data_IF_867950473545
#
_entry.id   IF_867950473545
#
_cell.length_a   1.000
_cell.length_b   1.000
_cell.length_c   1.000
_cell.angle_alpha   90.00
_cell.angle_beta   90.00
_cell.angle_gamma   90.00
#
_symmetry.space_group_name_H-M   'P 1'
#
loop_
_entity.id
_entity.type
_entity.pdbx_description
1 polymer ?
#
# COMPACT_ATOMS: atom_id res chain seq x y z
N UNK A 1 24.59 11.71 4.00
CA UNK A 1 24.22 10.47 3.65
C UNK A 1 22.96 9.92 4.45
N UNK A 2 21.83 10.25 3.92
CA UNK A 2 20.61 9.58 4.77
C UNK A 2 20.39 8.05 5.39
N UNK A 3 21.09 8.27 6.73
CA UNK A 3 20.64 7.56 8.12
C UNK A 3 19.16 6.92 8.10
N UNK A 4 18.10 7.08 6.52
CA UNK A 4 16.81 6.82 7.08
C UNK A 4 16.82 5.35 6.98
N UNK A 5 16.20 4.94 7.89
CA UNK A 5 16.06 3.24 7.46
C UNK A 5 15.11 3.13 6.96
N UNK A 6 15.36 2.02 5.56
CA UNK A 6 14.07 2.17 4.04
C UNK A 6 13.03 1.73 5.26
N UNK A 7 11.94 2.78 3.82
CA UNK A 7 10.66 2.09 4.30
C UNK A 7 10.17 1.29 2.41
N UNK A 8 9.56 0.45 2.98
CA UNK A 8 8.61 -0.82 1.58
C UNK A 8 7.34 0.12 1.90
N UNK A 9 6.38 0.32 0.90
CA UNK A 9 4.98 0.26 0.82
C UNK A 9 4.69 -1.20 -0.13
N UNK A 10 3.90 -1.87 0.06
CA UNK A 10 3.67 -3.25 -0.30
C UNK A 10 2.46 -2.72 -0.08
N UNK A 11 1.62 -3.12 -1.64
CA UNK A 11 0.04 -2.49 -2.45
C UNK A 11 -0.91 -3.91 -2.04
N UNK A 12 -1.77 -3.22 -1.36
CA UNK A 12 -2.88 -4.13 -0.98
C UNK A 12 -3.72 -4.28 -2.47
N UNK A 13 -3.93 -5.45 -3.01
CA UNK A 13 -4.91 -5.64 -3.66
C UNK A 13 -6.11 -6.60 -3.87
N UNK A 14 -6.25 -6.99 -5.01
CA UNK A 14 -7.60 -7.56 -5.40
C UNK A 14 -7.03 -9.42 -5.25
N UNK A 15 -8.21 -9.94 -5.41
CA UNK A 15 -8.17 -11.25 -5.72
C UNK A 15 -7.31 -12.15 -5.18
N UNK A 16 -6.56 -12.95 -5.71
CA UNK A 16 -5.45 -14.22 -5.61
C UNK A 16 -4.33 -13.17 -4.70
N UNK A 17 -4.13 -12.47 -5.64
CA UNK A 17 -2.70 -11.46 -5.10
C UNK A 17 -2.89 -10.71 -3.61
N UNK A 18 -4.11 -10.68 -2.99
CA UNK A 18 -4.58 -10.13 -1.69
C UNK A 18 -4.80 -11.53 -0.77
N UNK A 19 -5.05 -12.50 -0.97
CA UNK A 19 -4.92 -13.62 -0.17
C UNK A 19 -3.88 -13.93 0.00
N UNK A 20 -2.78 -14.01 -0.77
CA UNK A 20 -1.35 -14.16 -0.96
C UNK A 20 -0.68 -13.13 0.13
N UNK A 21 -1.21 -12.06 -0.07
CA UNK A 21 -0.89 -10.85 0.96
C UNK A 21 -1.15 -11.26 2.46
N UNK A 22 -2.42 -11.97 3.24
CA UNK A 22 -2.63 -11.96 3.98
C UNK A 22 -1.78 -13.05 4.91
N UNK A 23 -1.28 -13.92 4.06
CA UNK A 23 -0.34 -15.22 4.10
C UNK A 23 1.14 -14.68 4.11
N UNK A 24 1.72 -13.59 3.79
CA UNK A 24 3.09 -13.80 3.34
C UNK A 24 3.78 -12.08 3.64
N UNK A 25 2.17 -11.15 3.84
CA UNK A 25 3.06 -9.72 4.46
C UNK A 25 3.76 -9.92 6.04
N UNK A 26 2.79 -11.21 7.13
CA UNK A 26 3.68 -10.68 8.81
C UNK A 26 4.68 -11.57 8.11
N UNK A 27 5.38 -12.33 7.50
CA UNK A 27 6.33 -13.16 7.31
C UNK A 27 7.66 -11.89 6.38
N UNK A 28 7.09 -11.41 5.85
CA UNK A 28 8.22 -9.92 5.28
C UNK A 28 8.41 -9.32 6.56
N UNK A 29 7.59 -8.77 6.95
CA UNK A 29 7.72 -8.04 8.34
C UNK A 29 8.50 -8.60 9.46
N UNK A 30 8.48 -9.78 10.06
CA UNK A 30 9.02 -10.40 11.06
C UNK A 30 10.51 -10.34 10.19
N UNK A 31 10.45 -10.28 8.83
CA UNK A 31 12.13 -10.49 8.36
C UNK A 31 12.69 -9.07 8.53
N UNK A 32 11.99 -8.51 8.37
CA UNK A 32 12.96 -7.16 7.88
C UNK A 32 12.35 -6.02 8.86
N UNK A 33 11.56 -6.50 10.59
CA UNK A 33 12.25 -6.25 11.83
C UNK A 33 13.34 -5.53 12.01
N UNK A 34 14.07 -6.58 11.95
CA UNK A 34 15.60 -7.24 12.61
C UNK A 34 16.67 -5.89 11.80
N UNK A 35 16.39 -5.51 10.94
CA UNK A 35 17.44 -4.41 9.81
C UNK A 35 16.35 -3.16 9.83
N UNK A 36 15.49 -2.73 10.84
CA UNK A 36 15.01 -2.01 11.02
C UNK A 36 14.07 -1.11 10.00
N UNK A 37 13.95 -1.76 8.73
CA UNK A 37 13.20 -1.79 7.87
C UNK A 37 11.37 -1.86 7.59
N UNK A 38 10.96 -0.45 7.93
CA UNK A 38 9.53 -0.64 8.15
C UNK A 38 8.89 -1.30 6.41
N UNK A 39 7.53 -1.37 6.69
CA UNK A 39 6.50 -2.23 5.19
C UNK A 39 5.37 -1.96 5.93
N UNK A 40 5.18 -1.05 5.19
CA UNK A 40 3.52 -0.16 5.57
C UNK A 40 2.71 -1.01 4.39
N UNK A 41 0.80 -0.70 3.90
CA UNK A 41 0.57 -0.85 3.32
C UNK A 41 -0.13 0.19 2.89
N UNK A 42 -0.45 0.32 1.64
CA UNK A 42 -1.47 1.13 0.46
C UNK A 42 -2.35 0.22 0.07
N UNK A 43 -3.72 1.08 0.10
CA UNK A 43 -4.74 0.06 -0.78
C UNK A 43 -4.97 0.29 -1.94
N UNK A 44 -4.90 0.40 -2.94
CA UNK A 44 -5.07 0.30 -4.54
C UNK A 44 -6.32 -0.93 -4.86
N UNK A 45 -6.92 -1.43 -4.23
CA UNK A 45 -7.57 -2.61 -4.26
C UNK A 45 -8.95 -1.77 -5.51
N UNK A 46 -9.48 -2.62 -6.26
CA UNK A 46 -10.88 -1.77 -7.11
C UNK A 46 -11.58 -1.12 -6.04
N UNK A 47 -11.90 -1.53 -4.74
CA UNK A 47 -13.35 -1.19 -3.96
C UNK A 47 -12.65 0.00 -3.12
N UNK A 48 -10.99 0.01 -2.83
CA UNK A 48 -10.47 1.26 -2.38
C UNK A 48 -10.46 2.34 -2.72
N UNK A 49 -10.08 2.22 -4.22
CA UNK A 49 -9.95 2.91 -5.24
C UNK A 49 -11.31 3.79 -5.71
N UNK A 50 -12.48 3.39 -5.55
CA UNK A 50 -13.77 3.28 -5.45
C UNK A 50 -14.15 4.24 -4.53
N UNK A 51 -14.41 4.14 -3.18
CA UNK A 51 -14.29 4.68 -1.81
C UNK A 51 -13.71 5.96 -1.79
N UNK A 52 -12.53 6.15 -2.11
CA UNK A 52 -11.37 7.28 -1.93
C UNK A 52 -12.12 7.93 -2.80
N UNK A 53 -12.86 7.85 -4.68
CA UNK A 53 -13.13 8.54 -5.07
C UNK A 53 -14.62 9.34 -4.96
N UNK A 54 -15.17 8.88 -3.99
CA UNK A 54 -16.61 9.28 -3.18
C UNK A 54 -16.94 9.90 -2.23
N UNK A 55 -16.04 10.59 -0.92
CA UNK A 55 -16.36 10.84 -0.01
C UNK A 55 -17.12 11.50 0.86
N UNK A 56 -17.41 12.42 -0.16
CA UNK A 56 -18.71 13.25 0.15
C UNK A 56 -20.30 12.19 0.33
N UNK A 57 -20.00 10.71 -0.61
CA UNK A 57 -21.10 10.08 0.01
C UNK A 57 -20.66 9.30 1.66
N UNK A 58 -19.93 9.20 1.80
CA UNK A 58 -19.46 8.66 3.24
C UNK A 58 -19.61 9.23 4.31
N UNK A 59 -20.02 8.66 5.49
CA UNK A 59 -19.31 8.95 6.78
C UNK A 59 -17.93 9.08 7.17
N UNK A 60 -17.66 9.46 8.31
CA UNK A 60 -16.13 9.77 8.32
C UNK A 60 -15.15 8.90 7.96
N UNK A 61 -16.04 7.52 9.56
CA UNK A 61 -15.49 6.32 9.59
C UNK A 61 -15.43 5.56 8.34
N UNK A 62 -16.19 5.81 7.24
CA UNK A 62 -16.62 4.93 5.85
C UNK A 62 -14.90 5.50 5.11
N UNK A 63 -14.63 6.58 4.96
CA UNK A 63 -14.18 7.36 3.90
C UNK A 63 -12.19 6.50 4.20
N UNK A 64 -11.44 6.81 3.05
CA UNK A 64 -10.05 5.54 2.58
C UNK A 64 -9.38 7.15 1.85
N UNK A 65 -8.17 6.98 1.93
CA UNK A 65 -7.27 7.91 1.52
C UNK A 65 -7.24 7.37 -0.06
N UNK A 66 -6.93 8.70 -1.45
CA UNK A 66 -6.59 7.48 -2.14
C UNK A 66 -5.34 7.76 -2.06
N UNK A 67 -5.05 6.42 -2.10
CA UNK A 67 -3.43 5.77 -1.91
C UNK A 67 -2.71 5.52 -3.12
N UNK A 68 -3.66 5.21 -4.23
CA UNK A 68 -3.03 5.32 -5.56
C UNK A 68 -2.68 6.89 -6.13
N UNK A 69 -3.39 7.97 -5.54
CA UNK A 69 -2.70 9.51 -6.01
C UNK A 69 -1.52 9.55 -5.28
N UNK A 70 -1.50 9.44 -3.77
CA UNK A 70 -0.49 9.22 -3.01
C UNK A 70 0.59 8.50 -3.46
N UNK A 71 0.64 7.31 -3.79
CA UNK A 71 1.99 6.07 -5.10
C UNK A 71 2.20 6.98 -5.94
N UNK A 72 1.38 7.42 -6.78
CA UNK A 72 1.56 8.41 -7.84
C UNK A 72 2.49 9.43 -7.76
N UNK A 73 2.35 10.36 -6.70
CA UNK A 73 3.25 11.03 -6.39
C UNK A 73 4.69 10.78 -5.75
N UNK A 74 4.83 9.20 -4.78
CA UNK A 74 5.94 8.63 -4.45
C UNK A 74 6.91 8.19 -5.31
N UNK A 75 6.38 7.35 -6.10
CA UNK A 75 7.20 7.08 -7.15
C UNK A 75 8.31 7.98 -8.28
N UNK A 76 7.87 9.22 -8.11
CA UNK A 76 8.76 10.56 -8.89
C UNK A 76 9.63 11.11 -7.63
N UNK A 77 9.99 10.00 -6.66
CA UNK A 77 10.82 10.52 -5.40
C UNK A 77 12.01 9.57 -4.85
N UNK A 78 13.09 9.76 -4.90
CA UNK A 78 14.09 9.15 -4.85
C UNK A 78 13.80 8.12 -3.81
N UNK A 79 13.50 8.49 -2.61
CA UNK A 79 12.45 7.43 -1.39
C UNK A 79 11.73 6.24 -1.79
N UNK A 80 10.76 6.74 -2.96
CA UNK A 80 10.20 5.47 -3.24
C UNK A 80 10.16 4.27 -3.84
N UNK A 81 9.88 3.01 -2.63
CA UNK A 81 10.12 1.99 -2.42
C UNK A 81 8.94 0.95 -2.19
N UNK A 82 7.88 0.47 -3.32
CA UNK A 82 7.15 -0.15 -3.64
C UNK A 82 7.26 -1.32 -4.78
N UNK A 83 6.36 -2.05 -3.49
CA UNK A 83 5.98 -3.60 -4.00
C UNK A 83 4.53 -3.52 -4.46
N UNK A 84 4.43 -3.50 -5.90
CA UNK A 84 3.27 -3.71 -6.70
C UNK A 84 2.89 -5.41 -7.05
N UNK A 85 1.70 -5.42 -6.43
CA UNK A 85 1.53 -7.06 -6.96
C UNK A 85 0.27 -6.61 -7.92
N UNK A 86 -0.04 -7.93 -8.77
CA UNK A 86 -1.20 -7.63 -9.65
C UNK A 86 -2.52 -7.27 -9.25
N UNK A 87 -3.41 -6.81 -10.06
CA UNK A 87 -4.47 -6.06 -8.97
C UNK A 87 -5.65 -5.68 -10.68
N UNK A 88 -6.56 -5.69 -10.37
CA UNK A 88 -7.84 -5.20 -11.14
C UNK A 88 -7.95 -4.36 -12.33
N UNK A 89 -7.69 -4.30 -13.32
CA UNK A 89 -7.83 -3.35 -14.47
C UNK A 89 -9.19 -3.47 -14.44
N UNK A 90 -10.50 -3.17 -14.08
CA UNK A 90 -12.29 -3.29 -14.35
C UNK A 90 -12.57 -1.75 -15.03
#
# INVERSE_FOLDING_TARGET
MSNEVGKIIYTKVDEAPALATYSFLPIIKAFTEATGVTVETRDISLAGRIIAKFPEKLTESQRQSDDLAALGELVKKPEGNIIKLPCISA
#
